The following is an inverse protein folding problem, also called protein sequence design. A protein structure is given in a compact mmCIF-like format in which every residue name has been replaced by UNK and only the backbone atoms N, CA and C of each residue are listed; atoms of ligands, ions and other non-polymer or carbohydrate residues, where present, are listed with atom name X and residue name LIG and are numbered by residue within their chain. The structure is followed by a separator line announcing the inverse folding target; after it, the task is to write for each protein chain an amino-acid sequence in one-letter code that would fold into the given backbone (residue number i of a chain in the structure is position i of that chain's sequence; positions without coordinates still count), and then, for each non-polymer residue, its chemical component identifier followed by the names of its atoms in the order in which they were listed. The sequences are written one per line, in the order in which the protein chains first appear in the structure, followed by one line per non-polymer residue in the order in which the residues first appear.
data_IF_738571310808
#
_entry.id   IF_738571310808
#
_cell.length_a   1.000
_cell.length_b   1.000
_cell.length_c   1.000
_cell.angle_alpha   90.00
_cell.angle_beta   90.00
_cell.angle_gamma   90.00
#
_symmetry.space_group_name_H-M   'P 1'
#
loop_
_entity.id
_entity.type
_entity.pdbx_description
1 polymer ?
#
# COMPACT_ATOMS: atom_id res chain seq x y z
N UNK A 1 13.62 17.32 -12.84
CA UNK A 1 13.66 17.13 -11.11
C UNK A 1 13.13 18.21 -10.56
N UNK A 2 12.05 18.03 -9.49
CA UNK A 2 11.62 18.80 -8.54
C UNK A 2 12.08 18.52 -7.50
N UNK A 3 12.36 19.28 -6.81
CA UNK A 3 12.58 19.05 -4.85
C UNK A 3 11.17 19.67 -4.34
N UNK A 4 10.73 18.90 -3.94
CA UNK A 4 9.88 19.17 -2.92
C UNK A 4 9.86 19.27 -1.48
N UNK A 5 8.72 20.23 -0.94
CA UNK A 5 9.07 20.78 0.55
C UNK A 5 8.60 20.15 1.84
N UNK A 6 7.54 19.12 0.76
CA UNK A 6 6.59 18.90 1.88
C UNK A 6 6.28 17.14 0.97
N UNK A 7 5.39 16.20 1.22
CA UNK A 7 4.96 15.41 0.95
C UNK A 7 3.39 15.36 0.66
N UNK A 8 2.76 16.66 1.27
CA UNK A 8 1.07 17.33 1.27
C UNK A 8 1.22 18.14 -0.06
N UNK A 9 0.31 17.45 -0.79
CA UNK A 9 -0.24 17.48 -2.52
C UNK A 9 0.89 16.35 -3.04
N UNK A 10 1.14 15.64 -2.87
CA UNK A 10 1.99 14.34 -4.03
C UNK A 10 0.73 14.05 -4.37
N UNK A 11 0.96 13.20 -5.40
CA UNK A 11 -0.15 12.08 -5.97
C UNK A 11 0.54 10.29 -6.65
N UNK A 12 1.07 10.17 -5.41
CA UNK A 12 1.87 8.40 -5.40
C UNK A 12 1.12 7.15 -5.78
N UNK A 13 0.90 7.24 -7.32
CA UNK A 13 0.30 6.39 -7.95
C UNK A 13 -1.30 6.69 -7.53
N UNK A 14 -1.33 7.79 -8.32
CA UNK A 14 -2.69 8.85 -8.37
C UNK A 14 -3.67 8.83 -6.81
N UNK A 15 -2.75 8.88 -5.54
CA UNK A 15 -3.09 8.77 -4.65
C UNK A 15 -2.73 10.20 -4.35
N UNK A 16 -3.67 11.27 -3.71
CA UNK A 16 -3.69 12.29 -3.16
C UNK A 16 -3.22 12.16 -1.90
N UNK A 17 -2.02 13.04 -1.57
CA UNK A 17 -1.91 12.97 -0.28
C UNK A 17 -1.87 14.45 0.46
N UNK A 18 -3.34 14.44 1.12
CA UNK A 18 -3.49 15.90 1.80
C UNK A 18 -3.65 15.59 3.25
N UNK A 19 -3.13 16.69 3.89
CA UNK A 19 -3.28 16.80 5.29
C UNK A 19 -4.60 16.13 6.02
N UNK A 20 -4.52 15.72 7.13
CA UNK A 20 -5.74 15.23 8.05
C UNK A 20 -5.30 14.75 9.35
N UNK A 21 -6.16 14.98 10.45
CA UNK A 21 -6.26 14.31 11.59
C UNK A 21 -5.09 12.62 11.88
N UNK A 22 -6.04 12.21 10.56
CA UNK A 22 -5.30 10.56 11.08
C UNK A 22 -3.91 10.36 10.26
N UNK A 23 -3.40 11.26 9.04
CA UNK A 23 -2.40 11.23 8.86
C UNK A 23 -1.06 11.53 9.47
N UNK A 24 -1.72 12.58 10.00
CA UNK A 24 -0.94 13.72 11.15
C UNK A 24 -0.37 12.64 12.54
N UNK A 25 -1.31 12.02 12.92
CA UNK A 25 -1.19 11.57 14.08
C UNK A 25 -0.14 9.42 13.50
N UNK A 26 -0.57 9.41 12.58
CA UNK A 26 0.26 8.43 11.97
C UNK A 26 1.87 9.08 11.77
N UNK A 27 2.07 10.42 11.37
CA UNK A 27 3.47 10.52 10.90
C UNK A 27 4.14 11.15 12.41
N UNK A 28 3.09 11.38 13.43
CA UNK A 28 3.95 11.98 14.46
C UNK A 28 4.49 10.17 15.04
N UNK A 29 3.77 9.41 15.27
CA UNK A 29 4.08 7.93 15.45
C UNK A 29 5.67 6.95 14.56
N UNK A 30 5.22 7.70 13.39
CA UNK A 30 6.07 7.56 12.11
C UNK A 30 7.79 8.27 13.05
N UNK A 31 7.54 9.25 13.39
CA UNK A 31 8.94 10.37 13.68
C UNK A 31 9.03 9.91 14.81
N UNK A 32 8.96 8.76 16.14
CA UNK A 32 9.25 8.49 17.31
C UNK A 32 10.05 7.23 16.89
N UNK A 33 10.24 6.85 15.80
CA UNK A 33 10.77 5.50 15.28
C UNK A 33 12.17 5.52 14.91
N UNK A 34 12.66 6.92 14.36
CA UNK A 34 13.89 7.25 13.75
C UNK A 34 15.06 6.82 14.33
N UNK A 35 14.48 6.30 15.79
CA UNK A 35 16.11 6.36 17.00
C UNK A 35 15.91 4.58 16.83
N UNK A 36 15.19 3.87 16.08
CA UNK A 36 15.07 2.64 16.06
C UNK A 36 16.22 2.17 14.91
N UNK A 37 17.06 0.63 15.11
CA UNK A 37 17.87 0.21 14.23
C UNK A 37 17.20 -0.29 12.72
N UNK A 38 17.38 -0.20 11.65
CA UNK A 38 17.15 -0.06 10.66
C UNK A 38 15.68 -0.98 10.27
N UNK A 39 16.18 -2.44 10.58
CA UNK A 39 15.12 -3.46 11.02
C UNK A 39 13.88 -3.76 11.78
N UNK A 40 14.05 -3.38 12.82
CA UNK A 40 13.29 -2.76 13.92
C UNK A 40 12.06 -1.75 13.29
N UNK A 41 12.92 -0.77 12.59
CA UNK A 41 12.16 0.35 12.01
C UNK A 41 11.43 -0.11 11.05
N UNK A 42 11.68 -0.25 10.05
CA UNK A 42 10.85 -1.11 8.88
C UNK A 42 10.15 -1.72 9.34
N UNK A 43 9.87 -2.77 10.47
CA UNK A 43 9.23 -4.03 10.98
C UNK A 43 7.74 -2.47 11.54
N UNK A 44 8.45 -1.79 12.31
CA UNK A 44 7.37 -0.88 13.01
C UNK A 44 6.95 -0.13 11.89
N UNK A 45 7.28 0.84 10.96
CA UNK A 45 6.15 1.37 10.33
C UNK A 45 5.46 0.55 8.99
N UNK A 46 5.74 -0.35 9.05
CA UNK A 46 4.65 -1.45 8.03
C UNK A 46 3.94 -1.85 9.26
N UNK A 47 3.73 -2.15 10.43
CA UNK A 47 2.72 -2.32 11.34
C UNK A 47 1.99 -0.82 11.23
N UNK A 48 2.58 0.05 11.30
CA UNK A 48 1.53 1.18 11.49
C UNK A 48 0.12 1.62 9.99
N UNK A 49 1.14 0.94 8.99
CA UNK A 49 0.55 0.98 7.83
C UNK A 49 -0.67 -0.28 7.97
N UNK A 50 -0.19 -1.53 8.59
CA UNK A 50 -1.05 -2.47 8.31
C UNK A 50 -2.21 -2.29 9.65
N UNK A 51 -1.82 -1.66 10.63
CA UNK A 51 -2.57 -1.00 11.98
C UNK A 51 -3.65 -0.37 11.13
N UNK A 52 -3.64 0.95 10.53
CA UNK A 52 -4.32 1.70 10.23
C UNK A 52 -4.97 1.55 8.97
N UNK A 53 -5.30 0.87 8.10
CA UNK A 53 -6.13 0.11 7.18
C UNK A 53 -6.44 -1.60 6.64
N UNK A 54 -6.92 -1.59 6.34
CA UNK A 54 -7.75 -3.21 6.32
C UNK A 54 -7.37 -3.52 4.69
N UNK A 55 -6.57 -4.38 4.20
CA UNK A 55 -6.89 -5.29 2.48
C UNK A 55 -8.20 -4.86 2.03
N UNK A 56 -8.62 -4.11 1.47
CA UNK A 56 -9.93 -3.87 0.77
C UNK A 56 -10.16 -4.99 -0.23
N UNK A 57 -9.51 -5.57 -0.95
CA UNK A 57 -9.79 -6.26 -1.86
C UNK A 57 -9.84 -7.87 -1.17
N UNK A 58 -9.18 -8.10 -0.09
CA UNK A 58 -9.83 -9.54 0.46
C UNK A 58 -11.42 -9.04 0.94
N UNK A 59 -10.82 -8.09 1.81
CA UNK A 59 -12.66 -7.57 2.33
C UNK A 59 -13.74 -7.73 1.73
N UNK A 60 -13.91 -7.23 0.46
CA UNK A 60 -14.59 -7.57 -0.45
C UNK A 60 -15.28 -8.68 -0.88
N UNK A 61 -13.86 -9.96 -0.56
CA UNK A 61 -14.24 -11.51 -1.25
C UNK A 61 -14.52 -12.54 -0.05
N UNK A 62 -14.34 -11.80 1.54
CA UNK A 62 -14.50 -12.67 3.07
C UNK A 62 -16.21 -12.83 3.00
N UNK A 63 -16.65 -13.85 2.85
CA UNK A 63 -18.08 -14.12 3.52
C UNK A 63 -17.92 -13.89 5.32
N UNK A 64 -18.46 -12.93 5.76
CA UNK A 64 -19.12 -12.53 7.32
C UNK A 64 -19.94 -13.65 7.56
N UNK A 65 -20.07 -14.95 7.56
CA UNK A 65 -20.53 -15.96 8.12
C UNK A 65 -20.62 -15.31 9.53
N UNK A 66 -20.94 -14.37 10.44
CA UNK A 66 -21.36 -14.45 11.68
C UNK A 66 -22.35 -15.50 12.30
N UNK A 67 -21.33 -16.28 12.56
CA UNK A 67 -22.51 -17.79 13.37
C UNK A 67 -23.44 -17.22 14.52
N UNK A 68 -23.89 -16.58 14.46
CA UNK A 68 -24.49 -16.39 15.72
C UNK A 68 -25.42 -17.84 16.30
N UNK A 69 -25.35 -18.49 17.00
CA UNK A 69 -25.40 -19.69 18.04
C UNK A 69 -26.70 -18.99 18.50
N UNK A 70 -28.04 -19.53 18.09
CA UNK A 70 -29.37 -19.34 18.93
C UNK A 70 -29.43 -20.69 19.80
N UNK A 71 -29.61 -20.73 20.61
CA UNK A 71 -29.97 -22.21 21.30
C UNK A 71 -31.70 -21.95 21.74
N UNK A 72 -32.19 -22.34 20.77
CA UNK A 72 -33.60 -22.81 20.74
C UNK A 72 -34.14 -23.66 22.07
N UNK A 73 -34.51 -23.56 22.55
CA UNK A 73 -34.70 -24.55 24.05
C UNK A 73 -36.03 -24.92 23.51
N UNK A 74 -36.34 -25.91 22.37
CA UNK A 74 -37.58 -27.01 22.35
C UNK A 74 -36.85 -28.12 23.27
N UNK A 75 -38.05 -28.51 23.77
CA UNK A 75 -38.27 -29.69 24.59
C UNK A 75 -38.32 -30.87 23.80
N UNK A 76 -36.69 -31.27 23.72
CA UNK A 76 -36.43 -32.41 22.64
C UNK A 76 -35.24 -32.55 22.17
N UNK A 77 -33.97 -32.00 22.56
CA UNK A 77 -32.18 -32.37 22.52
C UNK A 77 -31.94 -32.27 20.88
N UNK A 78 -32.37 -31.12 20.55
CA UNK A 78 -31.61 -30.79 18.88
C UNK A 78 -31.12 -29.70 18.66
N UNK A 79 -30.19 -29.01 18.61
CA UNK A 79 -29.16 -27.50 19.00
C UNK A 79 -29.33 -27.64 16.90
N UNK A 80 -30.12 -26.61 16.75
CA UNK A 80 -30.09 -26.17 15.29
C UNK A 80 -28.77 -24.81 15.14
N UNK A 81 -28.04 -25.11 14.66
CA UNK A 81 -27.35 -23.88 14.41
C UNK A 81 -28.07 -23.62 12.72
N UNK A 82 -28.61 -22.24 12.86
CA UNK A 82 -29.28 -21.32 12.00
C UNK A 82 -28.06 -19.86 11.85
N UNK A 83 -27.61 -20.47 10.07
CA UNK A 83 -26.54 -19.50 9.69
C UNK A 83 -27.05 -18.55 9.10
N UNK A 84 -27.64 -17.59 9.62
CA UNK A 84 -27.84 -16.09 8.95
C UNK A 84 -27.06 -15.61 8.31
N UNK A 85 -27.07 -15.46 6.79
CA UNK A 85 -25.85 -14.44 6.35
C UNK A 85 -26.40 -13.08 6.38
N UNK A 86 -25.44 -11.96 6.87
CA UNK A 86 -25.93 -10.85 6.90
C UNK A 86 -25.74 -10.13 5.47
N UNK A 87 -26.84 -9.06 5.12
CA UNK A 87 -26.54 -8.56 3.92
C UNK A 87 -25.39 -7.60 3.71
N UNK A 88 -24.04 -7.77 3.50
CA UNK A 88 -22.95 -6.96 3.62
C UNK A 88 -22.31 -6.59 2.30
N UNK A 89 -23.54 -5.96 1.76
CA UNK A 89 -24.00 -5.22 -0.13
C UNK A 89 -23.19 -3.68 0.19
N UNK A 90 -23.58 -3.50 1.39
CA UNK A 90 -23.41 -1.57 1.88
C UNK A 90 -21.59 -1.89 1.99
N UNK A 91 -20.97 -2.99 2.82
CA UNK A 91 -19.40 -2.96 2.98
C UNK A 91 -19.01 -3.17 1.85
N UNK A 92 -19.48 -4.09 0.84
CA UNK A 92 -18.99 -4.49 -0.36
C UNK A 92 -18.67 -3.38 -1.25
N UNK A 93 -19.65 -2.58 -1.31
CA UNK A 93 -19.80 -1.46 -2.36
C UNK A 93 -18.83 -0.31 -1.39
N UNK A 94 -18.69 0.25 -0.24
CA UNK A 94 -18.03 0.44 0.44
C UNK A 94 -16.33 0.38 0.25
N UNK A 95 -15.74 -1.13 -0.15
CA UNK A 95 -14.51 -1.75 0.07
C UNK A 95 -14.65 -1.66 -1.97
N UNK A 96 -15.32 -1.51 -2.54
CA UNK A 96 -15.18 -1.64 -4.36
C UNK A 96 -14.70 -0.23 -4.46
N UNK A 97 -15.66 1.10 -3.67
CA UNK A 97 -14.98 2.41 -4.17
C UNK A 97 -13.85 2.98 -3.62
N UNK A 98 -13.03 2.12 -3.01
CA UNK A 98 -12.47 2.58 -2.22
C UNK A 98 -11.00 1.97 -3.28
N UNK A 99 -11.45 0.62 -4.11
CA UNK A 99 -10.38 0.02 -5.02
C UNK A 99 -10.54 0.82 -6.60
N UNK A 100 -11.90 1.05 -6.88
CA UNK A 100 -12.13 1.41 -7.82
C UNK A 100 -11.78 3.06 -8.40
N UNK A 101 -12.70 3.89 -7.04
CA UNK A 101 -12.27 5.88 -7.11
C UNK A 101 -10.81 5.89 -6.76
N UNK A 102 -10.54 6.81 -7.21
CA UNK A 102 -9.17 8.53 -7.28
C UNK A 102 -9.93 8.86 -5.68
N UNK A 103 -9.99 8.58 -4.53
CA UNK A 103 -10.19 9.46 -3.19
C UNK A 103 -8.54 9.99 -2.72
N UNK A 104 -8.13 11.05 -2.09
CA UNK A 104 -7.42 11.36 -1.26
C UNK A 104 -6.94 10.48 -0.28
N UNK A 105 -5.63 10.50 -0.10
CA UNK A 105 -5.30 8.94 1.22
C UNK A 105 -6.40 9.58 2.65
N UNK A 106 -6.45 10.52 3.27
CA UNK A 106 -6.93 10.98 3.95
C UNK A 106 -8.70 10.15 3.79
N UNK A 107 -9.19 10.18 3.38
CA UNK A 107 -10.54 9.24 2.46
C UNK A 107 -10.45 7.48 3.26
N UNK A 108 -9.50 7.10 2.44
CA UNK A 108 -8.90 5.53 2.59
C UNK A 108 -8.08 5.46 4.34
N UNK A 109 -7.25 6.57 4.64
CA UNK A 109 -7.61 6.45 6.68
C UNK A 109 -9.16 6.34 7.21
N UNK A 110 -9.85 7.47 7.01
CA UNK A 110 -11.29 7.68 7.54
C UNK A 110 -12.33 6.46 7.45
N UNK A 111 -11.79 5.36 6.07
CA UNK A 111 -12.63 4.32 5.68
C UNK A 111 -11.54 2.99 6.52
N UNK A 112 -10.65 3.06 7.01
CA UNK A 112 -9.40 2.52 7.90
C UNK A 112 -9.51 0.99 6.77
N UNK A 113 -9.25 1.42 5.19
CA UNK A 113 -9.28 0.76 4.14
C UNK A 113 -8.47 1.35 2.73
N UNK A 114 -7.39 0.27 2.36
CA UNK A 114 -6.68 0.61 1.09
C UNK A 114 -6.46 -0.77 0.31
N UNK A 115 -6.71 -0.10 -0.86
CA UNK A 115 -5.96 -1.03 -1.73
C UNK A 115 -4.53 -0.65 -1.44
N UNK A 116 -3.22 -1.69 -2.70
CA UNK A 116 -1.90 -1.34 -2.76
C UNK A 116 -1.73 -0.31 -3.17
N UNK A 117 -2.54 0.84 -3.96
CA UNK A 117 -1.86 2.44 -4.04
C UNK A 117 -2.35 3.49 -2.40
N UNK A 118 -2.76 2.46 -1.77
CA UNK A 118 -3.02 3.75 -0.54
C UNK A 118 -1.92 2.88 0.66
N UNK A 119 -2.32 1.65 1.06
CA UNK A 119 -1.24 0.76 1.38
C UNK A 119 0.19 1.66 1.23
N UNK A 120 0.82 1.62 -0.09
CA UNK A 120 1.97 1.77 -0.85
C UNK A 120 2.31 3.10 -0.50
N UNK A 121 1.16 4.31 -0.83
CA UNK A 121 1.43 5.85 -0.51
C UNK A 121 1.63 6.03 1.21
N UNK A 122 0.84 5.57 2.15
CA UNK A 122 0.47 5.75 3.22
C UNK A 122 2.42 5.12 4.02
N UNK A 123 2.49 4.24 3.35
CA UNK A 123 4.00 3.51 3.60
C UNK A 123 5.30 4.38 3.22
N UNK A 124 5.49 5.41 1.85
CA UNK A 124 5.85 5.80 1.87
C UNK A 124 5.90 7.30 2.33
N UNK A 125 4.91 7.58 2.69
CA UNK A 125 5.01 8.79 3.90
C UNK A 125 5.52 8.73 4.77
N UNK A 126 4.73 7.65 5.80
CA UNK A 126 5.64 7.17 7.02
C UNK A 126 6.93 6.52 6.77
N UNK A 127 7.58 6.23 6.40
CA UNK A 127 9.31 6.23 6.23
C UNK A 127 9.94 7.51 5.45
N UNK A 128 8.90 8.22 4.86
CA UNK A 128 9.79 9.36 4.76
C UNK A 128 9.86 10.13 6.15
N UNK A 129 8.89 10.15 7.07
CA UNK A 129 9.05 10.78 8.00
C UNK A 129 9.90 10.35 9.09
N UNK A 130 9.46 8.52 9.01
CA UNK A 130 10.86 7.70 9.96
C UNK A 130 12.09 7.37 10.01
N UNK A 131 12.56 8.58 8.44
CA UNK A 131 13.84 7.99 7.86
C UNK A 131 14.12 6.87 7.45
N UNK A 132 13.27 6.31 7.12
CA UNK A 132 13.47 4.29 7.14
C UNK A 132 14.89 4.03 6.29
N UNK A 133 15.12 4.82 5.16
CA UNK A 133 15.58 4.28 4.60
C UNK A 133 16.56 5.32 3.93
N UNK A 134 17.67 5.04 3.35
CA UNK A 134 18.48 5.58 2.56
C UNK A 134 18.33 6.41 1.29
N UNK A 135 17.73 5.84 0.27
CA UNK A 135 16.67 6.13 -0.77
C UNK A 135 15.02 5.33 -1.05
N UNK A 136 13.83 5.65 -0.88
CA UNK A 136 12.70 5.36 -1.14
C UNK A 136 11.86 5.12 -2.64
N UNK A 137 11.51 4.39 -2.69
CA UNK A 137 10.63 4.59 -4.74
C UNK A 137 8.78 3.88 -4.21
N UNK A 138 8.26 4.86 -4.62
CA UNK A 138 7.09 4.03 -4.72
C UNK A 138 7.10 3.16 -6.31
N UNK A 139 6.71 2.14 -6.35
CA UNK A 139 7.05 1.37 -7.53
C UNK A 139 5.63 0.76 -8.16
N UNK A 140 4.98 0.54 -9.53
CA UNK A 140 4.02 0.04 -9.82
C UNK A 140 4.97 -1.14 -10.91
N UNK A 141 4.16 -2.04 -10.97
CA UNK A 141 4.01 -3.54 -12.08
C UNK A 141 2.88 -4.23 -12.30
N UNK A 142 3.00 -4.81 -13.69
CA UNK A 142 1.80 -5.59 -14.21
C UNK A 142 1.35 -6.75 -13.44
N UNK A 143 0.33 -6.97 -13.16
CA UNK A 143 -0.09 -8.57 -12.70
C UNK A 143 -0.17 -9.32 -13.72
N UNK A 144 -0.54 -8.91 -14.37
CA UNK A 144 -0.76 -9.81 -15.84
C UNK A 144 -0.40 -9.24 -17.17
N UNK A 145 1.44 -9.93 -16.68
CA UNK A 145 2.22 -9.19 -17.86
C UNK A 145 2.55 -9.66 -18.97
N UNK A 146 1.94 -10.86 -19.55
CA UNK A 146 1.50 -11.44 -20.50
C UNK A 146 0.26 -10.96 -21.23
N UNK A 147 -0.56 -9.78 -21.06
CA UNK A 147 -1.43 -9.24 -21.94
C UNK A 147 -0.75 -7.75 -22.16
N UNK A 148 0.32 -7.37 -21.75
CA UNK A 148 1.05 -5.84 -22.22
C UNK A 148 0.95 -6.24 -23.54
N UNK A 149 1.41 -6.98 -24.44
CA UNK A 149 1.48 -7.32 -25.53
C UNK A 149 -0.47 -6.82 -26.61
N UNK A 150 -1.45 -7.09 -25.31
CA UNK A 150 -2.77 -7.24 -26.03
C UNK A 150 -3.42 -6.25 -25.59
N UNK A 151 -3.24 -6.04 -24.63
CA UNK A 151 -4.09 -5.04 -23.76
C UNK A 151 -3.15 -3.60 -23.75
N UNK A 152 -3.91 -2.59 -24.53
CA UNK A 152 -3.75 -0.83 -23.76
C UNK A 152 -3.24 -0.87 -22.62
N UNK A 153 -2.24 0.25 -22.00
CA UNK A 153 -1.84 -0.18 -20.53
C UNK A 153 -2.09 0.71 -19.74
N UNK A 154 -3.26 1.30 -19.94
CA UNK A 154 -4.38 1.96 -18.93
C UNK A 154 -5.39 0.79 -18.53
N UNK A 155 -5.63 -0.29 -19.18
CA UNK A 155 -6.34 -1.12 -19.36
C UNK A 155 -5.56 -2.54 -18.38
N UNK A 156 -4.44 -2.73 -17.87
CA UNK A 156 -3.77 -3.48 -17.36
C UNK A 156 -3.81 -3.48 -16.43
N UNK A 157 -4.05 -4.89 -15.18
CA UNK A 157 -3.82 -4.95 -13.80
C UNK A 157 -2.61 -4.50 -13.02
N UNK A 158 -2.90 -3.66 -12.44
CA UNK A 158 -1.67 -3.24 -11.72
C UNK A 158 -1.33 -3.04 -10.41
N UNK A 159 -0.31 -3.48 -9.72
CA UNK A 159 0.23 -2.87 -8.31
C UNK A 159 1.13 -2.40 -7.86
N UNK A 160 1.08 -1.45 -6.65
CA UNK A 160 2.22 -0.88 -6.41
C UNK A 160 2.62 -1.14 -4.90
N UNK A 161 3.97 -1.55 -5.61
CA UNK A 161 4.73 -1.43 -3.98
C UNK A 161 6.15 -0.70 -3.79
N UNK A 162 6.77 -0.68 -2.76
CA UNK A 162 8.18 -0.03 -2.61
C UNK A 162 8.83 -0.68 -2.57
N UNK A 163 9.93 0.26 -2.85
CA UNK A 163 11.61 -0.08 -3.30
C UNK A 163 12.47 0.70 -2.16
N UNK A 164 13.02 0.42 -1.28
CA UNK A 164 13.86 1.19 0.12
C UNK A 164 15.68 0.70 -0.59
N UNK A 165 16.26 1.62 -0.42
CA UNK A 165 17.74 1.43 -0.64
C UNK A 165 18.51 1.53 1.11
N UNK A 166 18.82 0.74 1.68
CA UNK A 166 19.60 1.03 2.80
C UNK A 166 21.43 0.58 3.19
N UNK A 167 21.94 1.31 3.23
CA UNK A 167 23.55 1.00 3.48
C UNK A 167 24.00 0.14 1.80
N UNK A 168 23.35 0.55 0.64
CA UNK A 168 23.31 -0.44 -0.31
C UNK A 168 22.99 -1.60 -1.06
N UNK A 169 22.17 -2.13 0.42
CA UNK A 169 21.42 -2.84 0.60
C UNK A 169 19.62 -2.79 -0.25
N UNK A 170 19.20 -3.49 -0.88
CA UNK A 170 17.85 -3.10 -1.54
C UNK A 170 17.03 -4.13 -1.01
N UNK A 171 15.84 -3.76 -0.42
CA UNK A 171 14.88 -4.15 0.15
C UNK A 171 13.17 -3.97 -1.16
N UNK A 172 12.64 -4.99 -1.14
CA UNK A 172 11.45 -4.61 -2.41
C UNK A 172 9.88 -4.81 -0.75
N UNK A 173 9.23 -4.46 -0.66
CA UNK A 173 8.22 -4.17 -0.16
C UNK A 173 6.68 -3.85 -0.82
N UNK A 174 6.08 -5.08 0.11
CA UNK A 174 4.49 -4.95 -0.83
C UNK A 174 4.15 -5.22 0.70
N UNK A 175 3.17 -3.72 1.06
CA UNK A 175 2.56 -3.81 2.40
C UNK A 175 0.68 -4.91 1.82
N UNK A 176 0.64 -4.25 0.65
CA UNK A 176 -0.63 -5.33 -0.11
C UNK A 176 -0.37 -6.43 0.28
N UNK A 177 0.74 -7.41 0.12
CA UNK A 177 0.46 -8.65 0.11
C UNK A 177 0.99 -9.05 1.45
N UNK A 178 1.37 -8.13 2.06
CA UNK A 178 1.80 -8.47 4.05
C UNK A 178 0.34 -8.26 4.38
N UNK A 179 -0.67 -7.31 4.01
CA UNK A 179 -1.99 -6.96 4.01
C UNK A 179 -2.93 -8.27 4.10
N UNK A 180 -3.04 -8.86 3.23
CA UNK A 180 -3.58 -10.00 2.91
C UNK A 180 -3.30 -11.38 4.01
N UNK A 181 -4.54 -11.52 4.87
CA UNK A 181 -4.34 -12.51 5.25
C UNK A 181 -4.78 -13.95 4.90
N UNK A 182 -5.88 -14.20 3.66
CA UNK A 182 -6.08 -14.95 3.12
C UNK A 182 -5.58 -15.43 1.75
N UNK A 183 -4.08 -16.00 1.59
CA UNK A 183 -3.36 -15.96 0.35
C UNK A 183 -4.20 -16.19 -1.00
N UNK A 184 -5.28 -16.63 -0.97
CA UNK A 184 -6.00 -17.01 -2.44
C UNK A 184 -6.39 -15.60 -2.57
N UNK A 185 -6.81 -14.20 -2.17
CA UNK A 185 -6.71 -12.86 -2.39
C UNK A 185 -5.65 -12.29 -2.92
N UNK A 186 -4.31 -13.03 -2.59
CA UNK A 186 -3.16 -12.35 -3.24
C UNK A 186 -3.08 -12.74 -4.48
N UNK A 187 -3.33 -11.54 -4.97
CA UNK A 187 -3.55 -11.40 -6.52
C UNK A 187 -1.99 -11.36 -7.26
N UNK A 188 -1.01 -10.64 -6.62
CA UNK A 188 0.44 -10.88 -7.24
C UNK A 188 1.04 -11.66 -7.81
N UNK A 189 0.33 -13.04 -6.69
CA UNK A 189 0.91 -14.27 -7.19
C UNK A 189 0.85 -14.50 -8.70
N UNK A 190 -0.07 -14.29 -9.21
CA UNK A 190 -0.01 -14.23 -10.60
C UNK A 190 1.16 -13.78 -11.39
N UNK A 191 1.83 -13.06 -11.33
CA UNK A 191 3.17 -12.47 -11.84
C UNK A 191 4.31 -12.92 -10.67
N UNK A 192 5.31 -14.18 -11.10
CA UNK A 192 6.47 -14.37 -9.89
C UNK A 192 7.32 -13.16 -10.09
N UNK A 193 7.33 -12.75 -11.46
CA UNK A 193 8.46 -11.50 -11.35
C UNK A 193 8.15 -10.38 -11.34
N UNK A 194 7.07 -10.12 -10.86
CA UNK A 194 6.31 -9.06 -10.54
C UNK A 194 7.27 -7.81 -9.90
N UNK A 195 8.54 -8.00 -8.95
CA UNK A 195 9.61 -6.98 -8.40
C UNK A 195 10.59 -6.87 -9.64
N UNK A 196 10.64 -7.38 -10.42
CA UNK A 196 11.67 -7.76 -11.87
C UNK A 196 11.01 -6.98 -12.63
N UNK A 197 9.60 -6.95 -12.71
CA UNK A 197 9.12 -5.64 -14.12
C UNK A 197 8.82 -4.70 -13.68
N UNK A 198 9.08 -3.62 -12.59
CA UNK A 198 8.55 -2.52 -12.14
C UNK A 198 8.36 -1.35 -13.25
N UNK A 199 7.35 -0.54 -14.12
CA UNK A 199 7.21 0.03 -14.84
C UNK A 199 8.59 1.33 -14.33
N UNK A 200 9.15 1.87 -15.26
CA UNK A 200 9.92 3.13 -15.63
C UNK A 200 9.35 4.66 -15.65
N UNK A 201 8.27 4.43 -16.57
CA UNK A 201 7.01 5.67 -16.52
C UNK A 201 6.26 5.12 -17.04
N UNK A 202 5.16 5.65 -16.52
CA UNK A 202 3.82 5.47 -16.92
C UNK A 202 3.13 6.76 -17.68
N UNK A 203 2.53 7.11 -19.14
CA UNK A 203 1.59 8.08 -19.62
C UNK A 203 0.82 8.58 -18.55
N UNK A 204 0.62 9.72 -17.84
CA UNK A 204 -0.17 10.45 -17.18
C UNK A 204 -0.17 10.70 -15.35
N UNK A 205 0.87 9.42 -15.37
CA UNK A 205 1.67 9.41 -13.93
C UNK A 205 2.70 9.52 -13.80
N UNK A 206 3.05 10.35 -12.36
CA UNK A 206 3.84 10.57 -11.80
C UNK A 206 4.51 10.02 -10.87
N UNK A 207 5.62 9.40 -10.86
CA UNK A 207 6.21 8.56 -9.87
C UNK A 207 6.93 9.69 -8.56
N UNK A 208 7.29 9.06 -7.23
CA UNK A 208 7.89 9.83 -6.47
C UNK A 208 8.99 8.76 -5.28
N UNK A 209 10.08 10.11 -4.82
CA UNK A 209 11.02 9.21 -3.60
C UNK A 209 11.39 10.31 -3.24
N UNK A 210 12.29 9.12 -1.95
CA UNK A 210 13.24 10.52 -1.19
C UNK A 210 14.42 9.77 -1.05
N UNK A 211 15.40 10.46 -1.24
CA UNK A 211 16.65 10.15 -0.69
C UNK A 211 16.92 11.00 0.28
N UNK A 212 18.13 10.56 1.48
CA UNK A 212 19.00 10.87 2.02
C UNK A 212 20.30 11.87 1.64
N UNK A 213 20.31 12.99 1.94
CA UNK A 213 21.62 13.68 2.01
C UNK A 213 22.13 14.68 3.03
N UNK A 214 23.33 14.93 3.20
CA UNK A 214 23.83 15.83 4.49
C UNK A 214 22.75 16.66 4.94
N UNK A 215 21.90 17.39 4.48
CA UNK A 215 21.00 18.33 5.05
C UNK A 215 19.73 18.04 5.42
N UNK A 216 19.58 16.70 5.20
CA UNK A 216 18.03 16.08 5.70
C UNK A 216 17.93 14.53 3.91
N UNK A 217 16.48 14.70 4.38
CA UNK A 217 15.77 14.07 3.02
C UNK A 217 15.04 14.93 1.97
N UNK A 218 15.42 14.17 0.95
CA UNK A 218 14.79 15.22 0.22
C UNK A 218 14.30 14.34 -1.00
N UNK A 219 12.57 15.19 -1.10
CA UNK A 219 11.40 14.62 -1.90
C UNK A 219 11.56 14.74 -3.15
N UNK A 220 11.22 14.26 -4.45
CA UNK A 220 11.53 14.28 -5.92
C UNK A 220 10.30 13.84 -6.44
N UNK A 221 9.83 14.59 -7.43
CA UNK A 221 8.68 13.88 -8.88
C UNK A 221 10.28 13.48 -9.76
N UNK A 222 9.61 12.00 -10.13
CA UNK A 222 10.40 11.23 -11.08
C UNK A 222 10.04 11.34 -12.73
N UNK A 223 11.06 11.39 -13.23
CA UNK A 223 11.06 11.64 -14.84
C UNK A 223 11.44 10.30 -15.35
N UNK A 224 12.18 9.31 -15.35
CA UNK A 224 12.60 8.02 -15.83
C UNK A 224 13.12 6.80 -14.85
N UNK A 225 13.02 6.86 -13.49
CA UNK A 225 14.11 6.76 -12.44
C UNK A 225 15.22 7.43 -12.10
N UNK A 226 15.83 7.52 -10.97
CA UNK A 226 16.88 8.56 -10.90
C UNK A 226 17.56 7.99 -11.07
N UNK A 227 17.72 7.91 -12.69
CA UNK A 227 18.67 6.67 -14.01
C UNK A 227 19.76 6.59 -13.52
N UNK A 228 20.64 7.06 -13.46
CA UNK A 228 21.71 7.10 -13.41
C UNK A 228 22.96 7.71 -12.06
N UNK A 229 22.30 8.81 -11.54
CA UNK A 229 23.16 9.15 -10.39
C UNK A 229 23.64 7.95 -8.79
N UNK A 230 23.32 6.67 -9.29
CA UNK A 230 24.18 5.44 -8.47
C UNK A 230 24.63 4.21 -9.07
N UNK A 231 24.75 4.66 -10.54
CA UNK A 231 25.76 3.92 -11.03
C UNK A 231 26.99 3.63 -11.05
N UNK A 232 27.65 4.79 -10.24
CA UNK A 232 28.97 4.75 -9.31
C UNK A 232 29.17 3.82 -7.88
N UNK A 233 27.98 3.31 -7.14
CA UNK A 233 28.08 3.00 -6.12
C UNK A 233 28.29 1.17 -5.96
N UNK A 234 28.38 0.72 -6.83
CA UNK A 234 28.70 -0.47 -7.34
C UNK A 234 29.32 -0.44 -8.70
N UNK A 235 30.84 -0.27 -8.29
CA UNK A 235 31.99 -0.96 -9.11
C UNK A 235 32.70 -1.54 -7.94
#
# INVERSE_FOLDING_TARGET
MQILGTYIGIEPFTVLVNDSPELRALVERAKELRSLPFPERLEAVKRLVLEAMVNAYEGMHQPRTRVEKYELLNRGSTTQTIIMGQDNSAEIARLKEIVDENHPLSHALQQKAGCCRYQSALFFVLGYEANLGDKHFVQTAPINAEYLTILPIDKVTKTVFNELLQNGQRFTISIFRESVVDPRFDYTRRNPNLFEQPFKELPGQTFYSYHRTPSGLILVSNPNRHVESLEGAIK
#
